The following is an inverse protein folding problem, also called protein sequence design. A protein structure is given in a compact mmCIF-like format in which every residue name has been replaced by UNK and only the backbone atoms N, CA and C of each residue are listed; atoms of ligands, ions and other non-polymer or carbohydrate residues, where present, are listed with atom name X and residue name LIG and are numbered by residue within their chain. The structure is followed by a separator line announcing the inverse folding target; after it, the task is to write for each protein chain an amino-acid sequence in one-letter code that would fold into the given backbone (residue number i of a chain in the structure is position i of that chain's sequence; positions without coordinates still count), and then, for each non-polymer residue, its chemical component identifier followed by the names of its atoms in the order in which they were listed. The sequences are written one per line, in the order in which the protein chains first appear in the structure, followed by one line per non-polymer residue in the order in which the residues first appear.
data_IF_564033195645
#
_entry.id   IF_564033195645
#
_cell.length_a   1.000
_cell.length_b   1.000
_cell.length_c   1.000
_cell.angle_alpha   90.00
_cell.angle_beta   90.00
_cell.angle_gamma   90.00
#
_symmetry.space_group_name_H-M   'P 1'
#
loop_
_entity.id
_entity.type
_entity.pdbx_description
1 polymer ?
#
# COMPACT_ATOMS: atom_id res chain seq x y z
N UNK A 1 30.49 36.77 -26.35
CA UNK A 1 29.64 35.40 -26.74
C UNK A 1 29.34 34.45 -25.35
N UNK A 2 28.10 34.50 -25.30
CA UNK A 2 27.94 33.81 -23.98
C UNK A 2 28.04 32.02 -24.62
N UNK A 3 28.22 30.98 -24.14
CA UNK A 3 28.98 30.16 -24.59
C UNK A 3 27.90 29.07 -24.60
N UNK A 4 26.98 28.21 -25.59
CA UNK A 4 25.72 27.72 -25.41
C UNK A 4 25.58 26.48 -24.55
N UNK A 5 24.98 26.43 -23.65
CA UNK A 5 25.03 25.27 -22.94
C UNK A 5 24.52 24.14 -23.79
N UNK A 6 25.26 22.99 -23.39
CA UNK A 6 25.03 21.45 -23.91
C UNK A 6 23.63 21.44 -23.76
N UNK A 7 22.60 20.61 -24.77
CA UNK A 7 21.62 20.25 -25.39
C UNK A 7 21.46 19.32 -23.83
N UNK A 8 20.24 19.04 -22.81
CA UNK A 8 19.81 18.80 -21.50
C UNK A 8 20.39 19.15 -20.61
N UNK A 9 21.62 20.59 -20.30
CA UNK A 9 21.29 21.14 -19.16
C UNK A 9 20.38 21.99 -18.41
N UNK A 10 18.82 21.62 -18.99
CA UNK A 10 17.36 22.47 -18.71
C UNK A 10 17.36 24.05 -18.65
N UNK A 11 16.73 24.57 -18.44
CA UNK A 11 16.56 26.43 -18.58
C UNK A 11 16.42 26.52 -16.80
N UNK A 12 16.77 27.68 -16.89
CA UNK A 12 17.52 28.19 -15.65
C UNK A 12 17.34 29.85 -15.81
N UNK A 13 16.03 30.42 -14.88
CA UNK A 13 15.66 31.95 -15.13
C UNK A 13 15.74 31.96 -13.91
N UNK A 14 15.78 33.63 -13.39
CA UNK A 14 15.77 34.29 -12.03
C UNK A 14 14.03 34.93 -12.49
N UNK A 15 13.38 34.91 -11.43
CA UNK A 15 12.22 35.31 -10.84
C UNK A 15 12.07 36.86 -10.39
N UNK A 16 10.64 37.45 -11.06
CA UNK A 16 10.40 38.81 -10.47
C UNK A 16 10.55 38.89 -8.82
N UNK A 17 10.31 37.98 -8.25
CA UNK A 17 10.48 37.46 -6.34
C UNK A 17 11.77 37.15 -5.96
N UNK A 18 12.45 37.71 -6.74
CA UNK A 18 14.53 36.77 -6.44
C UNK A 18 14.56 35.73 -6.61
N UNK A 19 13.98 34.82 -6.39
CA UNK A 19 13.99 33.10 -6.68
C UNK A 19 14.58 32.48 -7.97
N UNK A 20 15.55 31.71 -8.02
CA UNK A 20 16.06 30.47 -9.50
C UNK A 20 15.39 29.65 -9.38
N UNK A 21 14.69 29.60 -10.67
CA UNK A 21 13.67 28.38 -11.03
C UNK A 21 14.58 27.94 -12.33
N UNK A 22 14.92 26.53 -12.24
CA UNK A 22 15.03 25.63 -13.07
C UNK A 22 13.88 24.81 -13.55
N UNK A 23 14.35 24.05 -15.00
CA UNK A 23 13.28 23.22 -15.65
C UNK A 23 13.97 22.34 -15.99
N UNK A 24 14.63 21.03 -16.30
CA UNK A 24 14.66 19.77 -17.01
C UNK A 24 13.37 18.99 -17.86
N UNK A 25 13.80 18.65 -18.37
CA UNK A 25 12.92 17.65 -19.51
C UNK A 25 13.13 16.31 -19.03
N UNK A 26 11.71 15.45 -18.23
CA UNK A 26 11.67 13.95 -17.59
C UNK A 26 10.68 13.56 -18.42
N UNK A 27 10.67 13.88 -19.50
CA UNK A 27 9.67 13.04 -21.05
C UNK A 27 9.04 14.07 -21.48
N UNK A 28 7.94 13.22 -22.15
CA UNK A 28 7.58 13.43 -23.21
C UNK A 28 6.01 13.10 -23.59
N UNK A 29 4.66 13.60 -24.01
CA UNK A 29 3.54 13.34 -24.17
C UNK A 29 3.30 12.77 -25.38
N UNK A 30 2.20 11.71 -25.19
CA UNK A 30 1.77 11.73 -26.73
C UNK A 30 1.75 12.13 -27.97
N UNK A 31 1.31 13.75 -27.94
CA UNK A 31 1.69 14.56 -28.59
C UNK A 31 3.22 15.05 -29.37
N UNK A 32 4.03 14.19 -28.36
CA UNK A 32 5.84 14.68 -28.84
C UNK A 32 6.18 16.26 -27.47
N UNK A 33 5.01 16.90 -27.00
CA UNK A 33 5.41 17.72 -25.71
C UNK A 33 6.25 17.40 -25.23
N UNK A 34 7.27 18.09 -24.51
CA UNK A 34 8.08 17.91 -23.29
C UNK A 34 7.64 18.23 -22.04
N UNK A 35 7.51 17.07 -21.22
CA UNK A 35 6.98 17.03 -19.66
C UNK A 35 8.64 17.50 -18.98
N UNK A 36 8.25 18.76 -18.38
CA UNK A 36 9.28 19.63 -17.48
C UNK A 36 9.12 19.07 -15.82
N UNK A 37 9.80 18.90 -15.34
CA UNK A 37 9.83 18.91 -13.87
C UNK A 37 10.89 20.25 -13.27
N UNK A 38 9.94 21.28 -12.68
CA UNK A 38 10.43 22.42 -12.04
C UNK A 38 11.30 22.96 -10.84
N UNK A 39 12.20 23.29 -10.53
CA UNK A 39 12.97 23.12 -9.35
C UNK A 39 13.10 25.13 -9.12
N UNK A 40 13.09 24.85 -8.06
CA UNK A 40 13.44 26.42 -7.20
C UNK A 40 14.48 26.57 -5.80
N UNK A 41 15.20 27.80 -6.01
CA UNK A 41 16.01 27.91 -5.20
C UNK A 41 16.27 29.51 -4.64
N UNK A 42 16.58 29.89 -3.70
CA UNK A 42 16.96 31.39 -3.05
C UNK A 42 18.07 31.67 -4.44
N UNK A 43 19.28 30.60 -4.09
CA UNK A 43 20.63 31.03 -4.93
C UNK A 43 20.52 30.21 -6.22
N UNK A 44 21.51 31.01 -7.09
CA UNK A 44 21.59 29.95 -8.47
C UNK A 44 22.31 28.71 -7.88
N UNK A 45 23.73 29.14 -6.94
CA UNK A 45 24.44 27.50 -6.66
C UNK A 45 23.48 26.79 -6.40
N UNK A 46 22.50 27.07 -5.25
CA UNK A 46 21.65 25.86 -4.25
C UNK A 46 20.86 25.77 -5.64
N UNK A 47 20.18 26.37 -6.51
CA UNK A 47 19.74 25.41 -7.63
C UNK A 47 20.30 24.75 -8.88
N UNK A 48 20.99 25.05 -8.99
CA UNK A 48 22.23 24.02 -9.67
C UNK A 48 22.53 23.04 -9.15
N UNK A 49 22.93 22.93 -7.70
CA UNK A 49 23.27 21.14 -7.37
C UNK A 49 21.64 20.57 -7.45
N UNK A 50 20.15 21.13 -7.00
CA UNK A 50 18.82 20.60 -6.85
C UNK A 50 18.94 20.20 -8.75
N UNK A 51 18.73 20.76 -9.26
CA UNK A 51 19.18 20.22 -11.08
C UNK A 51 19.80 19.25 -11.00
N UNK A 52 20.81 19.49 -10.73
CA UNK A 52 21.93 18.18 -11.25
C UNK A 52 21.69 16.85 -10.53
N UNK A 53 20.99 17.20 -8.94
CA UNK A 53 20.27 15.55 -8.69
C UNK A 53 19.29 15.15 -9.23
N UNK A 54 18.69 16.00 -9.77
CA UNK A 54 17.09 15.96 -10.34
C UNK A 54 17.55 15.15 -11.67
N UNK A 55 18.47 16.02 -12.46
CA UNK A 55 18.88 15.30 -13.72
C UNK A 55 19.52 13.79 -13.40
N UNK A 56 20.79 13.89 -12.40
CA UNK A 56 20.93 12.21 -11.62
C UNK A 56 19.40 11.35 -11.70
N UNK A 57 18.83 11.96 -11.05
CA UNK A 57 17.17 10.96 -10.55
C UNK A 57 16.54 10.50 -11.76
N UNK A 58 16.77 11.64 -12.56
CA UNK A 58 15.55 10.93 -13.68
C UNK A 58 16.61 11.13 -15.31
N UNK A 59 17.84 10.71 -14.89
CA UNK A 59 18.21 9.96 -15.78
C UNK A 59 17.59 8.76 -16.62
N UNK A 60 17.38 9.07 -17.69
CA UNK A 60 16.60 7.51 -18.61
C UNK A 60 14.94 7.28 -18.08
N UNK A 61 14.74 8.10 -17.80
CA UNK A 61 13.18 8.04 -17.13
C UNK A 61 12.28 8.92 -18.17
N UNK A 62 11.51 8.14 -18.68
CA UNK A 62 10.44 8.84 -19.66
C UNK A 62 9.35 8.63 -18.85
N UNK A 63 8.62 9.87 -18.20
CA UNK A 63 7.53 10.19 -17.69
C UNK A 63 6.44 10.51 -18.71
N UNK A 64 5.09 9.75 -18.67
CA UNK A 64 4.36 9.84 -19.38
C UNK A 64 3.05 10.64 -18.86
N UNK A 65 2.28 11.95 -19.75
CA UNK A 65 1.48 13.11 -19.49
C UNK A 65 0.66 13.25 -18.30
N UNK A 66 0.38 11.86 -18.10
CA UNK A 66 -0.68 12.32 -16.56
C UNK A 66 0.11 12.58 -15.16
N UNK A 67 1.73 12.99 -15.48
CA UNK A 67 1.96 13.08 -14.11
C UNK A 67 1.19 14.69 -12.88
N UNK A 68 0.58 15.08 -13.67
CA UNK A 68 -0.72 15.96 -13.12
C UNK A 68 -1.45 14.77 -11.88
N UNK A 69 -1.80 13.71 -12.51
CA UNK A 69 -2.81 12.54 -11.75
C UNK A 69 -2.22 12.99 -9.73
N UNK A 70 -3.39 12.60 -9.69
CA UNK A 70 -3.20 13.01 -7.97
C UNK A 70 -3.22 11.03 -7.60
N UNK A 71 -2.81 11.17 -6.37
CA UNK A 71 -2.55 9.71 -5.30
C UNK A 71 -3.75 9.40 -5.63
N UNK A 72 -4.86 10.04 -5.23
CA UNK A 72 -5.61 9.57 -5.26
C UNK A 72 -6.45 9.13 -6.33
N UNK A 73 -6.65 9.72 -7.54
CA UNK A 73 -6.81 9.12 -8.95
C UNK A 73 -6.06 8.17 -9.09
N UNK A 74 -4.90 8.25 -8.59
CA UNK A 74 -3.88 7.02 -8.93
C UNK A 74 -4.55 5.44 -8.09
N UNK A 75 -4.90 5.52 -6.95
CA UNK A 75 -5.73 4.43 -6.13
C UNK A 75 -6.75 4.58 -6.94
N UNK A 76 -7.84 4.55 -7.07
CA UNK A 76 -8.86 4.62 -7.76
C UNK A 76 -8.57 3.55 -9.19
N UNK A 77 -7.38 4.16 -10.12
CA UNK A 77 -7.30 3.57 -11.53
C UNK A 77 -6.29 1.90 -11.06
N UNK A 78 -5.55 1.91 -10.18
CA UNK A 78 -4.71 0.75 -9.56
C UNK A 78 -5.33 0.08 -8.80
N UNK A 79 -6.37 0.26 -8.25
CA UNK A 79 -7.54 -0.74 -7.76
C UNK A 79 -8.20 -1.40 -8.80
N UNK A 80 -8.97 -0.52 -9.29
CA UNK A 80 -10.01 -1.43 -10.37
C UNK A 80 -9.18 -2.17 -11.26
N UNK A 81 -7.75 -1.36 -12.10
CA UNK A 81 -7.02 -2.08 -12.86
C UNK A 81 -6.12 -3.32 -12.75
N UNK A 82 -6.17 -2.98 -11.77
CA UNK A 82 -4.56 -3.95 -11.37
C UNK A 82 -5.00 -4.84 -10.06
N UNK A 83 -5.55 -4.10 -9.12
CA UNK A 83 -6.22 -5.32 -7.96
C UNK A 83 -7.06 -5.99 -8.17
N UNK A 84 -8.31 -5.48 -8.41
CA UNK A 84 -9.46 -6.57 -8.66
C UNK A 84 -9.27 -7.32 -9.50
N UNK A 85 -8.49 -7.55 -10.69
CA UNK A 85 -8.44 -8.75 -11.36
C UNK A 85 -7.20 -9.66 -10.92
N UNK A 86 -6.70 -9.20 -9.76
CA UNK A 86 -5.27 -10.28 -9.19
C UNK A 86 -5.71 -10.26 -7.97
N UNK A 87 -6.53 -9.78 -7.00
CA UNK A 87 -6.99 -10.40 -5.68
C UNK A 87 -8.02 -11.25 -5.34
N UNK A 88 -8.35 -11.53 -4.13
CA UNK A 88 -9.22 -12.52 -4.07
C UNK A 88 -10.78 -11.35 -3.23
N UNK A 89 -11.94 -11.12 -3.64
CA UNK A 89 -12.33 -10.12 -3.68
C UNK A 89 -12.80 -9.72 -2.05
N UNK A 90 -12.34 -10.42 -0.87
CA UNK A 90 -11.69 -10.16 0.57
C UNK A 90 -10.72 -9.32 0.76
N UNK A 91 -9.93 -9.83 0.13
CA UNK A 91 -8.27 -9.04 0.13
C UNK A 91 -8.36 -7.61 -0.69
N UNK A 92 -8.95 -7.52 -2.18
CA UNK A 92 -9.57 -6.22 -2.70
C UNK A 92 -10.23 -5.31 -1.70
N UNK A 93 -11.51 -5.68 -1.14
CA UNK A 93 -11.84 -4.87 0.04
C UNK A 93 -11.07 -4.21 1.06
N UNK A 94 -10.30 -5.14 1.44
CA UNK A 94 -9.04 -5.14 2.40
C UNK A 94 -8.21 -3.56 2.00
N UNK A 95 -7.71 -3.83 0.47
CA UNK A 95 -6.80 -2.74 -0.19
C UNK A 95 -8.09 -1.19 -0.44
N UNK A 96 -9.26 -1.75 -0.84
CA UNK A 96 -10.08 -0.19 -0.74
C UNK A 96 -10.00 0.35 0.46
N UNK A 97 -10.39 -0.45 1.46
CA UNK A 97 -10.53 0.33 2.64
C UNK A 97 -9.10 0.61 3.39
N UNK A 98 -8.32 0.02 3.31
CA UNK A 98 -6.93 0.55 3.69
C UNK A 98 -6.50 2.31 2.80
N UNK A 99 -7.08 2.26 1.52
CA UNK A 99 -6.79 3.44 0.47
C UNK A 99 -7.73 4.44 0.88
N UNK A 100 -9.09 4.43 0.88
CA UNK A 100 -10.36 5.10 1.77
C UNK A 100 -9.55 5.69 2.78
N UNK A 101 -9.99 4.95 3.99
CA UNK A 101 -9.59 5.38 4.97
C UNK A 101 -8.45 5.98 5.59
N UNK A 102 -7.09 5.65 4.91
CA UNK A 102 -6.20 5.52 5.56
C UNK A 102 -5.13 5.92 4.68
N UNK A 103 -5.17 6.35 3.28
CA UNK A 103 -4.43 7.22 2.73
C UNK A 103 -4.73 8.10 2.07
N UNK A 104 -5.92 7.89 0.94
CA UNK A 104 -6.54 9.11 0.61
C UNK A 104 -7.22 10.42 1.76
N UNK A 105 -7.15 10.73 3.05
CA UNK A 105 -7.40 11.81 3.35
C UNK A 105 -6.04 12.79 3.51
N UNK A 106 -4.98 11.99 3.52
CA UNK A 106 -4.03 12.59 3.96
C UNK A 106 -3.23 12.59 2.53
N UNK A 107 -2.75 11.85 1.95
CA UNK A 107 -2.07 11.99 0.72
C UNK A 107 -3.05 12.14 -0.73
N UNK A 108 -4.09 11.49 -0.78
CA UNK A 108 -5.10 11.58 -1.84
C UNK A 108 -4.95 12.91 -3.01
N UNK A 109 -4.76 13.99 -2.04
CA UNK A 109 -5.02 15.39 -2.96
C UNK A 109 -3.80 15.98 -3.77
N UNK A 110 -2.97 14.72 -2.98
CA UNK A 110 -1.41 15.02 -3.72
C UNK A 110 -0.72 15.14 -5.04
N UNK A 111 -0.29 15.64 -5.50
CA UNK A 111 0.19 14.93 -7.01
C UNK A 111 1.20 13.93 -7.22
N UNK A 112 0.61 13.02 -7.32
CA UNK A 112 1.81 11.52 -7.63
C UNK A 112 2.96 11.58 -7.39
N UNK A 113 3.26 12.55 -8.90
CA UNK A 113 5.04 12.96 -8.69
C UNK A 113 5.56 14.05 -7.81
N UNK A 114 4.94 14.37 -7.02
CA UNK A 114 5.31 15.18 -5.52
C UNK A 114 5.12 14.36 -4.53
N UNK A 115 4.89 13.18 -4.03
CA UNK A 115 4.84 12.45 -2.89
C UNK A 115 5.98 12.18 -2.89
N UNK A 116 6.88 12.36 -1.99
CA UNK A 116 8.21 12.07 -0.95
C UNK A 116 8.38 10.55 -0.01
N UNK A 117 9.28 10.55 0.34
CA UNK A 117 9.63 9.46 1.66
C UNK A 117 8.72 10.82 2.90
N UNK A 118 9.14 11.41 3.15
CA UNK A 118 9.10 11.91 4.30
C UNK A 118 7.47 12.40 4.00
N UNK A 119 6.88 12.65 3.47
CA UNK A 119 5.05 12.59 2.93
C UNK A 119 4.25 11.10 3.99
N UNK A 120 5.30 10.25 3.11
CA UNK A 120 4.63 8.43 3.88
C UNK A 120 5.47 8.25 4.94
N UNK A 121 5.96 8.52 5.33
CA UNK A 121 6.79 8.79 6.85
C UNK A 121 5.78 9.77 7.72
N UNK A 122 5.19 10.46 7.39
CA UNK A 122 4.32 10.90 8.30
C UNK A 122 2.95 10.71 8.37
N UNK A 123 2.39 10.30 7.03
CA UNK A 123 1.45 9.04 7.18
C UNK A 123 1.23 8.15 7.98
N UNK A 124 2.46 7.71 8.46
CA UNK A 124 2.98 6.40 9.06
C UNK A 124 2.92 6.88 10.71
N UNK A 125 3.50 8.01 10.60
CA UNK A 125 3.52 8.32 12.26
C UNK A 125 2.34 8.54 12.63
N UNK A 126 1.11 9.30 11.72
CA UNK A 126 -0.37 9.67 11.86
C UNK A 126 -1.03 8.40 12.05
N UNK A 127 -0.99 7.67 11.35
CA UNK A 127 -1.84 6.31 10.84
C UNK A 127 -1.31 5.69 12.85
N UNK A 128 0.12 5.50 13.75
CA UNK A 128 -0.04 5.09 14.47
C UNK A 128 -0.15 5.81 15.58
N UNK A 129 -0.83 6.75 15.49
CA UNK A 129 -1.41 7.98 16.88
C UNK A 129 -2.78 7.93 16.34
N UNK A 130 -3.15 8.02 15.73
CA UNK A 130 -4.66 8.11 15.27
C UNK A 130 -5.52 7.34 14.15
N UNK A 131 -4.56 6.66 13.93
CA UNK A 131 -5.03 6.02 12.27
C UNK A 131 -6.39 4.81 12.43
N UNK A 132 -6.96 5.06 13.90
CA UNK A 132 -7.98 4.17 14.30
C UNK A 132 -9.65 4.67 13.64
N UNK A 133 -10.14 3.46 13.79
CA UNK A 133 -11.90 3.97 13.13
C UNK A 133 -12.46 4.99 14.33
N UNK A 134 -11.64 4.30 15.68
CA UNK A 134 -12.33 5.54 16.92
C UNK A 134 -11.34 6.79 17.37
N UNK A 135 -10.54 6.89 16.31
CA UNK A 135 -9.50 7.80 16.47
C UNK A 135 -8.01 7.32 17.08
N UNK A 136 -8.02 6.24 17.86
CA UNK A 136 -7.17 5.42 18.16
C UNK A 136 -5.81 5.37 17.45
N UNK A 137 -4.75 5.01 18.12
CA UNK A 137 -3.70 4.25 17.35
C UNK A 137 -3.71 3.15 16.40
N UNK A 138 -3.40 2.44 15.30
CA UNK A 138 -3.24 1.54 14.73
C UNK A 138 -1.99 0.88 14.90
N UNK A 139 -1.96 -0.84 14.93
CA UNK A 139 -1.14 -1.38 15.32
C UNK A 139 0.07 -1.35 14.15
N UNK A 140 1.12 -1.70 14.96
CA UNK A 140 2.53 -1.78 13.26
C UNK A 140 1.92 -3.04 12.53
N UNK A 141 1.23 -3.70 12.78
CA UNK A 141 1.03 -4.89 11.88
C UNK A 141 -0.17 -4.02 10.66
N UNK A 142 -1.00 -3.51 10.84
CA UNK A 142 -1.91 -2.36 10.00
C UNK A 142 -1.47 -1.33 9.74
N UNK A 143 0.03 -0.58 10.09
CA UNK A 143 0.81 0.50 9.43
C UNK A 143 1.45 -0.91 8.63
N UNK A 144 1.93 -1.14 8.85
CA UNK A 144 2.74 -2.51 7.70
C UNK A 144 1.64 -3.04 6.56
N UNK A 145 0.72 -3.16 6.86
CA UNK A 145 -0.48 -3.79 5.78
C UNK A 145 -1.03 -2.39 4.63
N UNK A 146 -1.06 -1.41 5.30
CA UNK A 146 -1.36 -0.38 4.25
C UNK A 146 0.16 -0.20 3.32
N UNK A 147 1.82 0.06 3.95
CA UNK A 147 2.38 0.49 3.39
C UNK A 147 2.34 -0.75 1.80
N UNK A 148 2.07 -1.97 2.53
CA UNK A 148 2.22 -3.14 1.38
C UNK A 148 1.17 -2.80 0.54
N UNK A 149 0.14 -2.25 0.86
CA UNK A 149 -1.06 -1.53 -0.55
C UNK A 149 -0.27 -0.75 -1.42
N UNK A 150 0.49 0.64 -0.53
CA UNK A 150 0.55 2.04 -1.07
C UNK A 150 1.85 1.58 -1.86
N UNK A 151 2.90 0.36 -1.49
CA UNK A 151 3.62 0.36 -2.08
C UNK A 151 3.54 -0.59 -3.80
N UNK A 152 2.80 -1.68 -3.29
CA UNK A 152 2.21 -2.16 -4.73
C UNK A 152 1.92 -0.91 -5.85
N UNK A 153 0.79 -0.17 -4.90
CA UNK A 153 0.37 1.15 -6.36
C UNK A 153 1.33 2.14 -6.45
N UNK A 154 2.17 2.26 -5.90
CA UNK A 154 3.37 3.17 -6.31
C UNK A 154 4.61 2.72 -7.28
N UNK A 155 4.96 1.09 -7.39
CA UNK A 155 5.45 0.23 -8.29
C UNK A 155 4.52 0.18 -9.43
N UNK A 156 3.52 -0.04 -9.23
CA UNK A 156 2.47 -0.19 -10.72
C UNK A 156 2.45 1.22 -11.30
N UNK A 157 2.58 2.34 -10.44
CA UNK A 157 3.19 4.06 -11.19
C UNK A 157 4.52 4.10 -11.67
N UNK A 158 5.68 3.44 -11.16
CA UNK A 158 6.94 3.36 -11.73
C UNK A 158 7.14 2.86 -13.28
N UNK A 159 6.31 1.40 -13.28
CA UNK A 159 5.91 0.65 -14.17
C UNK A 159 5.07 1.22 -15.04
N UNK A 160 4.30 2.08 -15.43
CA UNK A 160 3.41 2.98 -16.05
C UNK A 160 4.25 4.18 -16.15
N UNK A 161 5.29 4.66 -15.87
CA UNK A 161 6.49 5.82 -16.29
C UNK A 161 5.15 6.70 -15.22
N UNK A 162 4.40 6.78 -14.64
CA UNK A 162 3.91 7.94 -13.86
C UNK A 162 4.88 8.69 -12.54
N UNK A 163 6.10 8.31 -12.34
CA UNK A 163 6.71 8.50 -11.15
C UNK A 163 7.99 7.66 -11.56
N UNK A 164 8.97 8.23 -11.57
CA UNK A 164 10.53 7.71 -11.10
C UNK A 164 10.77 6.36 -10.93
N UNK A 165 10.89 6.73 -9.30
CA UNK A 165 10.91 6.18 -8.00
C UNK A 165 10.00 5.68 -7.01
N UNK A 166 9.73 5.22 -6.28
CA UNK A 166 9.02 4.60 -5.24
C UNK A 166 9.43 5.11 -4.09
N UNK A 167 8.34 5.92 -4.05
CA UNK A 167 8.74 6.95 -2.72
C UNK A 167 8.86 6.16 -1.11
N UNK A 168 8.19 4.73 -1.15
CA UNK A 168 7.80 3.90 -0.10
C UNK A 168 8.74 3.04 0.05
N UNK A 169 10.14 3.31 -0.71
CA UNK A 169 11.27 1.92 -0.38
C UNK A 169 12.41 2.91 0.52
N UNK A 170 12.27 4.22 0.73
CA UNK A 170 13.13 5.10 2.11
C UNK A 170 12.58 5.30 2.72
N UNK A 171 11.34 4.66 3.64
CA UNK A 171 10.61 4.81 4.75
C UNK A 171 11.16 3.95 5.92
N UNK A 172 11.14 4.55 7.18
CA UNK A 172 11.32 3.10 8.14
C UNK A 172 10.13 2.60 8.27
N UNK A 173 9.57 1.59 8.26
CA UNK A 173 8.48 1.10 9.19
C UNK A 173 8.31 0.64 10.68
N UNK A 174 7.63 0.30 11.07
CA UNK A 174 7.18 0.50 12.98
C UNK A 174 7.78 -1.01 12.68
N UNK A 175 8.46 -1.48 14.11
CA UNK A 175 8.86 -2.60 14.24
C UNK A 175 7.49 -3.70 14.55
N UNK A 176 7.80 -4.59 13.70
CA UNK A 176 6.98 -6.01 13.94
C UNK A 176 7.13 -6.14 15.52
N UNK A 177 5.91 -6.18 16.11
CA UNK A 177 5.69 -6.31 17.52
C UNK A 177 4.75 -8.40 17.56
N UNK A 178 5.55 -9.10 17.44
CA UNK A 178 4.87 -10.64 17.18
C UNK A 178 4.54 -10.57 19.32
N UNK A 179 3.09 -10.76 19.57
CA UNK A 179 2.93 -11.13 20.97
C UNK A 179 2.96 -12.53 20.76
N UNK A 180 3.25 -13.68 21.63
CA UNK A 180 3.18 -14.75 21.99
C UNK A 180 1.53 -15.08 22.25
N UNK A 181 1.49 -16.28 21.11
CA UNK A 181 0.34 -16.66 21.12
C UNK A 181 -0.63 -17.21 21.92
N UNK A 182 -1.56 -17.07 23.07
CA UNK A 182 -1.55 -17.66 24.01
C UNK A 182 -2.40 -19.04 23.45
N UNK A 183 -2.23 -20.15 24.24
CA UNK A 183 -2.96 -21.31 23.82
C UNK A 183 -3.38 -21.74 25.15
N UNK A 184 -4.74 -22.19 24.96
CA UNK A 184 -5.35 -22.97 25.79
C UNK A 184 -4.31 -24.13 27.09
N UNK A 185 -4.32 -24.20 27.83
CA UNK A 185 -3.83 -24.94 28.86
C UNK A 185 -5.18 -26.04 29.12
N UNK A 186 -4.40 -26.82 29.77
CA UNK A 186 -5.18 -28.29 29.93
C UNK A 186 -6.43 -28.40 30.76
N UNK A 187 -6.52 -27.46 32.01
CA UNK A 187 -7.58 -26.98 32.36
C UNK A 187 -8.19 -25.98 31.93
N UNK A 188 -8.15 -25.12 31.65
CA UNK A 188 -8.97 -24.47 30.52
C UNK A 188 -9.25 -24.94 29.18
N UNK A 189 -9.09 -26.18 28.59
CA UNK A 189 -9.57 -26.75 27.69
C UNK A 189 -10.66 -27.45 28.34
N UNK A 190 -10.63 -28.38 29.64
CA UNK A 190 -10.92 -28.73 30.18
C UNK A 190 -12.59 -28.12 30.17
N UNK A 191 -12.41 -26.85 30.66
CA UNK A 191 -13.82 -26.15 30.89
C UNK A 191 -14.09 -25.80 30.27
N UNK A 192 -13.20 -25.91 29.15
CA UNK A 192 -14.38 -25.12 27.74
C UNK A 192 -14.96 -26.15 27.00
N UNK A 193 -14.46 -27.33 27.33
CA UNK A 193 -15.21 -28.82 26.68
C UNK A 193 -16.37 -29.29 27.91
N UNK A 194 -16.56 -28.59 28.81
CA UNK A 194 -17.74 -28.45 29.93
C UNK A 194 -18.51 -28.07 29.10
N UNK A 195 -18.27 -26.15 29.04
CA UNK A 195 -18.70 -25.00 28.66
C UNK A 195 -19.77 -25.57 27.47
N UNK A 196 -18.91 -26.13 26.24
CA UNK A 196 -19.88 -26.64 25.61
C UNK A 196 -20.78 -27.76 25.01
N UNK A 197 -20.47 -28.65 25.73
CA UNK A 197 -21.96 -29.54 26.06
C UNK A 197 -23.39 -28.96 26.31
N UNK A 198 -23.34 -27.99 27.27
CA UNK A 198 -24.34 -27.42 27.20
C UNK A 198 -25.25 -26.63 26.21
N UNK A 199 -24.46 -26.00 25.11
CA UNK A 199 -24.54 -25.25 24.14
C UNK A 199 -24.90 -26.65 23.11
N UNK A 200 -26.56 -26.47 22.48
CA UNK A 200 -27.07 -27.38 22.30
C UNK A 200 -26.88 -27.09 20.09
N UNK A 201 -26.22 -25.87 19.93
CA UNK A 201 -26.16 -25.43 18.90
C UNK A 201 -24.57 -25.37 18.18
N UNK A 202 -23.78 -25.31 19.15
CA UNK A 202 -22.52 -24.84 18.84
C UNK A 202 -21.36 -26.13 19.50
N UNK A 203 -21.76 -27.07 19.77
CA UNK A 203 -21.31 -27.79 20.63
C UNK A 203 -20.44 -28.52 19.42
N UNK A 204 -21.21 -29.48 18.95
CA UNK A 204 -20.47 -30.10 17.57
C UNK A 204 -19.23 -29.24 16.60
N UNK A 205 -20.03 -28.11 16.04
CA UNK A 205 -18.78 -27.06 15.32
C UNK A 205 -17.57 -26.97 16.25
N UNK A 206 -17.60 -26.26 18.17
CA UNK A 206 -16.40 -26.57 18.61
C UNK A 206 -16.10 -27.66 18.34
N UNK A 207 -16.39 -28.40 18.76
CA UNK A 207 -15.84 -30.02 19.62
C UNK A 207 -15.34 -30.51 17.62
N UNK A 208 -15.94 -30.22 16.79
CA UNK A 208 -15.12 -30.58 15.52
C UNK A 208 -13.66 -29.85 15.39
N UNK A 209 -13.90 -28.34 15.42
CA UNK A 209 -12.72 -27.42 15.70
C UNK A 209 -11.52 -27.27 16.33
N UNK A 210 -11.89 -28.04 17.69
CA UNK A 210 -10.84 -27.93 18.71
C UNK A 210 -9.97 -29.98 18.17
N UNK A 211 -10.89 -30.63 17.67
CA UNK A 211 -10.21 -31.95 17.67
C UNK A 211 -9.61 -32.12 16.23
N UNK A 212 -9.82 -31.52 15.30
CA UNK A 212 -9.49 -31.46 13.95
C UNK A 212 -8.21 -30.59 13.59
N UNK A 213 -8.31 -29.13 14.40
CA UNK A 213 -7.34 -28.07 14.37
C UNK A 213 -7.98 -27.06 13.07
N UNK A 214 -9.04 -27.46 12.30
CA UNK A 214 -9.19 -26.81 11.03
C UNK A 214 -9.61 -25.42 11.57
N UNK A 215 -9.52 -24.91 9.94
CA UNK A 215 -10.25 -23.19 10.15
C UNK A 215 -11.39 -23.17 10.39
N UNK A 216 -11.97 -21.94 10.71
CA UNK A 216 -13.49 -21.98 11.05
C UNK A 216 -14.02 -21.79 9.24
N UNK A 217 -13.40 -21.29 8.44
CA UNK A 217 -13.64 -21.39 6.88
C UNK A 217 -13.79 -22.79 6.18
N UNK A 218 -12.62 -23.81 6.68
CA UNK A 218 -12.42 -25.16 6.37
C UNK A 218 -13.88 -25.77 6.74
N UNK A 219 -14.06 -25.58 7.88
CA UNK A 219 -15.25 -26.28 9.28
C UNK A 219 -16.27 -25.86 8.70
N UNK A 220 -16.53 -24.69 8.23
CA UNK A 220 -18.00 -24.27 7.44
C UNK A 220 -18.13 -24.90 6.48
N UNK A 221 -17.04 -25.00 5.43
CA UNK A 221 -17.07 -25.87 3.97
C UNK A 221 -17.02 -27.18 4.18
N UNK A 222 -17.18 -27.64 5.18
CA UNK A 222 -17.31 -29.19 4.84
C UNK A 222 -18.46 -29.90 5.00
N UNK A 223 -18.47 -30.80 4.31
CA UNK A 223 -19.87 -31.64 3.76
C UNK A 223 -19.74 -32.98 4.17
N UNK A 224 -20.45 -33.65 3.99
CA UNK A 224 -20.88 -34.96 3.91
C UNK A 224 -19.93 -36.04 3.25
N UNK A 225 -19.82 -35.92 2.02
CA UNK A 225 -19.00 -36.15 1.18
C UNK A 225 -17.54 -35.97 1.38
N UNK A 226 -17.30 -35.28 1.86
CA UNK A 226 -15.59 -35.08 2.67
C UNK A 226 -15.21 -36.06 3.38
N UNK A 227 -16.45 -36.63 3.99
CA UNK A 227 -15.71 -37.76 5.25
C UNK A 227 -16.18 -39.05 4.16
N UNK A 228 -14.94 -39.70 4.94
CA UNK A 228 -14.82 -41.62 4.16
C UNK A 228 -15.04 -42.17 5.15
N UNK A 229 -16.40 -42.72 5.67
CA UNK A 229 -16.46 -43.57 6.57
C UNK A 229 -16.22 -44.94 6.82
N UNK A 230 -15.32 -45.31 6.21
CA UNK A 230 -14.45 -46.37 5.49
C UNK A 230 -13.39 -46.47 6.43
N UNK A 231 -13.11 -45.67 6.18
CA UNK A 231 -11.60 -45.40 6.49
C UNK A 231 -11.30 -44.44 7.36
N UNK A 232 -12.14 -43.53 7.56
CA UNK A 232 -12.22 -42.37 9.26
C UNK A 232 -11.44 -40.87 8.30
N UNK A 233 -11.15 -41.67 6.69
CA UNK A 233 -10.17 -40.26 6.55
C UNK A 233 -11.32 -38.48 5.91
N UNK A 234 -10.90 -37.74 7.00
CA UNK A 234 -11.78 -36.59 6.10
C UNK A 234 -10.50 -35.65 5.21
N UNK A 235 -11.28 -35.24 4.08
CA UNK A 235 -10.54 -34.28 3.26
C UNK A 235 -10.71 -33.03 3.35
N UNK A 236 -9.59 -32.11 3.07
CA UNK A 236 -10.37 -30.68 3.85
C UNK A 236 -9.41 -30.47 2.54
N UNK A 237 -9.95 -29.52 1.41
CA UNK A 237 -10.10 -29.47 0.03
C UNK A 237 -10.53 -27.91 -0.33
N UNK A 238 -11.50 -27.07 0.22
CA UNK A 238 -12.33 -26.33 0.46
C UNK A 238 -12.93 -25.64 1.65
N UNK A 239 -12.77 -24.22 1.67
CA UNK A 239 -13.35 -23.43 2.41
C UNK A 239 -14.54 -21.81 2.43
N UNK A 240 -15.43 -21.62 3.11
CA UNK A 240 -15.87 -21.03 3.09
C UNK A 240 -15.47 -19.29 3.26
N UNK A 241 -16.15 -18.85 2.60
CA UNK A 241 -16.18 -17.24 2.91
C UNK A 241 -17.56 -16.35 2.71
N UNK A 242 -17.52 -15.26 3.43
CA UNK A 242 -18.51 -14.22 3.75
C UNK A 242 -17.89 -13.24 2.41
N UNK A 243 -18.75 -13.08 0.95
CA UNK A 243 -18.88 -11.95 0.21
C UNK A 243 -19.95 -11.29 0.38
N UNK A 244 -19.32 -9.95 1.24
CA UNK A 244 -20.47 -8.33 1.66
C UNK A 244 -19.87 -7.37 0.37
#
# INVERSE_FOLDING_TARGET
MAKRRPSGDGMVRKRDDGRWEGRIVVGHKVNGDSIFHYVSAKTQKALMEKMHRCIVEYDGAELTGDSRMTLGEWLDIWLKECAEPSVRPSTYKGYRGYAERNIKPSLGSKQISKVTAADVQTLYRKLQREGGVDGGALSPATVRRIHGVLHQALNAAVDRHLIVKNPTDDVTLPKKVTAAKTILNDKQLERFMEAIKADEHWHDFFYLEITTGLRRGELIALQWGDLNFETGVLTVNKQAYTVN
#
